data_IF_590060588219
#
_entry.id   IF_590060588219
#
_cell.length_a   1.000
_cell.length_b   1.000
_cell.length_c   1.000
_cell.angle_alpha   90.00
_cell.angle_beta   90.00
_cell.angle_gamma   90.00
#
_symmetry.space_group_name_H-M   'P 1'
#
loop_
_entity.id
_entity.type
_entity.pdbx_description
1 polymer ?
#
# COMPACT_ATOMS: atom_id res chain seq x y z
N UNK A 1 -29.16 -10.30 -13.20
CA UNK A 1 -29.34 -8.93 -12.47
C UNK A 1 -29.02 -7.37 -13.68
N UNK A 2 -30.08 -6.56 -13.98
CA UNK A 2 -29.59 -5.43 -14.56
C UNK A 2 -28.51 -4.44 -14.12
N UNK A 3 -27.42 -4.00 -15.41
CA UNK A 3 -26.08 -3.34 -15.18
C UNK A 3 -25.92 -2.51 -13.98
N UNK A 4 -27.25 -1.87 -13.70
CA UNK A 4 -27.28 -0.54 -13.00
C UNK A 4 -27.44 -1.42 -11.31
N UNK A 5 -27.96 -2.57 -11.39
CA UNK A 5 -28.32 -2.83 -10.01
C UNK A 5 -26.57 -4.09 -9.53
N UNK A 6 -25.93 -4.02 -10.26
CA UNK A 6 -24.94 -4.62 -10.33
C UNK A 6 -23.79 -3.53 -10.05
N UNK A 7 -24.11 -2.24 -10.54
CA UNK A 7 -22.58 -1.09 -9.76
C UNK A 7 -23.14 -0.62 -8.58
N UNK A 8 -24.51 -0.27 -8.44
CA UNK A 8 -24.89 0.14 -6.71
C UNK A 8 -24.48 -1.13 -5.69
N UNK A 9 -25.27 -2.16 -5.83
CA UNK A 9 -24.16 -3.10 -5.05
C UNK A 9 -22.31 -3.24 -4.92
N UNK A 10 -22.09 -3.23 -5.64
CA UNK A 10 -20.64 -2.97 -6.04
C UNK A 10 -19.75 -1.80 -5.02
N UNK A 11 -20.51 -0.42 -5.31
CA UNK A 11 -19.89 0.69 -4.86
C UNK A 11 -20.65 0.83 -3.52
N UNK A 12 -21.58 0.10 -2.89
CA UNK A 12 -22.57 0.44 -1.94
C UNK A 12 -22.93 2.10 -1.52
N UNK A 13 -23.63 2.92 -2.22
CA UNK A 13 -23.29 4.50 -2.34
C UNK A 13 -24.81 4.68 -1.63
N UNK A 14 -25.79 3.73 -1.11
CA UNK A 14 -26.68 3.85 -0.05
C UNK A 14 -25.94 3.99 1.20
N UNK A 15 -24.72 3.44 1.96
CA UNK A 15 -24.05 3.37 3.16
C UNK A 15 -23.99 5.10 3.54
N UNK A 16 -23.54 6.02 2.23
CA UNK A 16 -23.23 7.51 2.35
C UNK A 16 -24.30 8.66 2.13
N UNK A 17 -24.28 9.73 3.02
CA UNK A 17 -25.05 10.62 3.22
C UNK A 17 -25.17 11.37 1.73
N UNK A 18 -26.53 11.59 1.49
CA UNK A 18 -25.79 12.15 0.07
C UNK A 18 -24.96 13.49 0.13
N UNK A 19 -24.85 14.45 1.62
CA UNK A 19 -23.91 15.65 1.59
C UNK A 19 -22.64 15.44 1.43
N UNK A 20 -21.93 13.98 1.48
CA UNK A 20 -20.82 13.58 2.12
C UNK A 20 -20.73 13.47 0.48
N UNK A 21 -21.87 12.59 -0.49
CA UNK A 21 -21.33 12.32 -1.81
C UNK A 21 -21.09 13.36 -3.13
N UNK A 22 -22.25 14.43 -2.30
CA UNK A 22 -22.25 15.72 -3.54
C UNK A 22 -20.84 16.94 -3.01
N UNK A 23 -20.17 16.06 -2.25
CA UNK A 23 -18.71 17.16 -2.12
C UNK A 23 -17.86 16.76 -2.62
N UNK A 24 -18.22 15.11 -3.12
CA UNK A 24 -16.76 14.06 -3.73
C UNK A 24 -16.38 15.08 -5.15
N UNK A 25 -17.13 15.72 -5.62
CA UNK A 25 -16.34 16.32 -6.73
C UNK A 25 -15.74 17.79 -6.61
N UNK A 26 -16.17 18.67 -5.68
CA UNK A 26 -16.07 19.66 -5.07
C UNK A 26 -14.05 19.26 -4.58
N UNK A 27 -13.80 18.61 -3.87
CA UNK A 27 -12.61 18.01 -2.80
C UNK A 27 -11.62 17.46 -4.67
N UNK A 28 -12.11 16.59 -4.92
CA UNK A 28 -11.44 16.23 -6.09
C UNK A 28 -10.75 17.42 -6.72
N UNK A 29 -12.20 18.27 -7.24
CA UNK A 29 -11.73 19.51 -8.33
C UNK A 29 -10.46 20.22 -6.88
N UNK A 30 -10.76 20.86 -6.11
CA UNK A 30 -9.90 21.20 -5.06
C UNK A 30 -8.71 20.47 -5.13
N UNK A 31 -8.07 19.16 -4.67
CA UNK A 31 -7.21 18.26 -5.07
C UNK A 31 -6.38 18.49 -6.16
N UNK A 32 -7.16 18.41 -7.01
CA UNK A 32 -6.86 18.74 -8.67
C UNK A 32 -5.85 19.67 -8.81
N UNK A 33 -6.63 21.32 -7.98
CA UNK A 33 -5.91 22.37 -8.64
C UNK A 33 -4.45 22.39 -8.39
N UNK A 34 -3.67 21.43 -7.46
CA UNK A 34 -2.61 21.92 -6.56
C UNK A 34 -2.00 21.19 -7.50
N UNK A 35 -2.02 20.09 -8.70
CA UNK A 35 -1.41 19.55 -9.67
C UNK A 35 -1.42 20.30 -10.93
N UNK A 36 -2.34 21.26 -11.18
CA UNK A 36 -2.95 21.98 -12.12
C UNK A 36 -3.48 20.91 -13.23
N UNK A 37 -4.52 20.85 -12.69
CA UNK A 37 -6.02 20.58 -13.02
C UNK A 37 -6.07 19.04 -12.93
N UNK A 38 -7.42 18.34 -13.42
CA UNK A 38 -7.76 17.10 -13.31
C UNK A 38 -7.18 16.98 -15.07
N UNK A 39 -6.66 15.51 -15.79
CA UNK A 39 -6.77 15.24 -17.09
C UNK A 39 -7.88 14.93 -17.62
N UNK A 40 -8.39 15.65 -18.67
CA UNK A 40 -9.89 15.63 -19.33
C UNK A 40 -9.88 14.32 -19.93
N UNK A 41 -8.75 14.12 -20.40
CA UNK A 41 -8.97 12.47 -21.06
C UNK A 41 -7.51 11.26 -21.04
N UNK A 42 -7.95 10.06 -21.29
CA UNK A 42 -6.88 9.42 -21.18
C UNK A 42 -5.61 9.45 -21.52
N UNK A 43 -4.86 10.93 -22.58
CA UNK A 43 -3.95 11.34 -23.47
C UNK A 43 -3.05 11.96 -22.41
N UNK A 44 -4.15 13.17 -21.71
CA UNK A 44 -3.48 13.86 -20.55
C UNK A 44 -2.97 13.04 -19.15
N UNK A 45 -2.96 11.93 -19.23
CA UNK A 45 -2.65 10.79 -18.45
C UNK A 45 -1.11 10.76 -18.08
N UNK A 46 -0.80 10.63 -18.88
CA UNK A 46 0.67 10.47 -19.28
C UNK A 46 1.70 11.39 -19.08
N UNK A 47 0.69 13.13 -19.22
CA UNK A 47 1.62 14.09 -19.26
C UNK A 47 1.40 14.34 -17.91
N UNK A 48 0.34 14.06 -16.80
CA UNK A 48 0.02 14.57 -15.81
C UNK A 48 0.38 13.89 -14.64
N UNK A 49 1.81 13.85 -13.90
CA UNK A 49 2.54 13.21 -12.89
C UNK A 49 1.28 13.22 -11.60
N UNK A 50 0.75 12.69 -10.65
CA UNK A 50 0.28 12.67 -9.61
C UNK A 50 -1.68 12.85 -9.83
N UNK A 51 -1.49 12.50 -10.96
CA UNK A 51 -3.45 12.65 -11.55
C UNK A 51 -4.40 12.11 -10.41
N UNK A 52 -3.51 10.66 -9.91
CA UNK A 52 -4.94 9.97 -8.88
C UNK A 52 -4.72 10.07 -7.48
N UNK A 53 -4.06 11.24 -7.49
CA UNK A 53 -3.92 11.71 -5.97
C UNK A 53 -5.17 12.69 -5.53
N UNK A 54 -5.90 13.29 -6.46
CA UNK A 54 -7.25 13.66 -5.76
C UNK A 54 -8.47 13.02 -5.48
N UNK A 55 -8.07 11.57 -6.72
CA UNK A 55 -9.23 10.55 -6.12
C UNK A 55 -8.61 9.67 -4.98
N UNK A 56 -7.71 9.38 -4.77
CA UNK A 56 -7.27 8.71 -3.82
C UNK A 56 -7.28 9.70 -2.04
N UNK A 57 -6.92 10.80 -2.07
CA UNK A 57 -7.60 11.70 -0.83
C UNK A 57 -8.93 11.99 -0.83
N UNK A 58 -9.44 11.92 -1.56
CA UNK A 58 -11.30 12.03 -1.82
C UNK A 58 -12.02 11.28 -1.45
N UNK A 59 -11.45 9.41 -1.84
CA UNK A 59 -11.61 8.35 -1.89
C UNK A 59 -11.51 8.12 -0.39
N UNK A 60 -10.62 8.19 0.41
CA UNK A 60 -9.45 7.74 1.69
C UNK A 60 -10.54 8.45 2.38
N UNK A 61 -10.82 10.04 2.62
CA UNK A 61 -11.32 10.73 3.31
C UNK A 61 -12.97 10.73 3.15
N UNK A 62 -13.25 10.20 2.60
CA UNK A 62 -14.84 9.26 2.61
C UNK A 62 -14.47 7.82 3.58
N UNK A 63 -13.50 6.89 3.06
CA UNK A 63 -13.74 5.82 3.45
C UNK A 63 -13.19 5.34 4.90
N UNK A 64 -11.94 5.84 5.20
CA UNK A 64 -10.69 5.30 6.49
C UNK A 64 -10.27 6.39 6.60
N UNK A 65 -9.89 8.07 6.21
CA UNK A 65 -9.64 8.84 6.71
C UNK A 65 -7.93 8.78 7.15
N UNK A 66 -7.26 8.06 6.70
CA UNK A 66 -5.80 7.87 7.02
C UNK A 66 -4.61 8.66 6.15
N UNK A 67 -5.01 9.09 5.25
CA UNK A 67 -4.51 10.26 4.57
C UNK A 67 -4.51 11.74 4.74
N UNK A 68 -6.06 12.29 5.66
CA UNK A 68 -5.61 13.08 6.52
C UNK A 68 -5.16 12.66 7.92
N UNK A 69 -5.63 11.92 8.05
CA UNK A 69 -4.25 11.62 9.83
C UNK A 69 -3.52 12.09 9.48
N UNK A 70 -2.37 11.40 8.61
CA UNK A 70 -0.95 11.36 8.37
C UNK A 70 -0.60 13.08 7.70
N UNK A 71 -1.41 13.76 7.21
CA UNK A 71 -0.57 14.74 6.35
C UNK A 71 -1.05 15.88 7.77
N UNK A 72 -2.03 15.78 8.64
CA UNK A 72 -2.15 16.51 9.98
C UNK A 72 -1.14 16.37 10.88
N UNK A 73 -0.27 15.20 10.60
CA UNK A 73 0.89 14.27 11.81
C UNK A 73 2.29 15.36 10.96
N UNK A 74 2.31 15.17 9.38
CA UNK A 74 3.20 15.55 8.68
C UNK A 74 3.13 17.47 8.83
N UNK A 75 2.01 18.07 8.52
CA UNK A 75 2.24 19.41 9.20
C UNK A 75 2.17 19.65 10.42
N UNK A 76 2.24 18.90 11.78
CA UNK A 76 2.60 18.98 12.75
C UNK A 76 3.75 18.39 13.31
N UNK A 77 4.54 17.70 12.39
CA UNK A 77 5.96 17.77 12.56
C UNK A 77 6.08 16.41 13.78
N UNK A 78 5.12 15.89 14.73
CA UNK A 78 5.03 14.95 15.54
C UNK A 78 4.21 14.08 15.37
N UNK A 79 3.96 12.55 16.08
CA UNK A 79 3.21 12.04 16.36
C UNK A 79 2.48 11.82 18.01
N UNK A 80 3.23 13.20 18.34
CA UNK A 80 2.34 13.32 19.84
C UNK A 80 1.04 13.90 19.38
N UNK A 81 0.21 13.23 20.48
CA UNK A 81 -1.19 13.74 20.52
C UNK A 81 -1.96 13.95 19.31
N UNK A 82 -1.52 13.10 18.38
CA UNK A 82 -2.51 12.67 16.56
C UNK A 82 -3.39 11.78 17.34
N UNK A 83 -4.01 11.54 18.10
CA UNK A 83 -4.94 10.35 18.51
C UNK A 83 -4.80 9.09 17.80
N UNK A 84 -6.01 7.90 17.98
CA UNK A 84 -5.83 6.57 17.63
C UNK A 84 -5.31 6.50 16.06
N UNK A 85 -4.12 5.78 15.30
CA UNK A 85 -4.67 5.86 13.87
C UNK A 85 -5.85 5.07 13.91
N UNK A 86 -6.55 5.89 12.42
CA UNK A 86 -7.78 5.45 11.84
C UNK A 86 -7.66 3.67 11.44
N UNK A 87 -8.21 2.78 11.52
CA UNK A 87 -8.14 1.82 11.12
C UNK A 87 -8.83 1.04 10.27
N UNK A 88 -7.96 0.51 9.17
CA UNK A 88 -8.97 -0.36 8.02
C UNK A 88 -9.51 -1.54 8.56
N UNK A 89 -11.20 -1.79 8.37
CA UNK A 89 -11.27 -3.84 8.27
C UNK A 89 -10.92 -3.89 7.10
N UNK A 90 -10.20 -5.02 7.37
CA UNK A 90 -9.51 -5.46 5.88
C UNK A 90 -10.84 -6.71 5.40
N UNK A 91 -10.71 -6.61 4.36
CA UNK A 91 -12.00 -7.48 3.59
C UNK A 91 -11.73 -8.81 3.32
N UNK A 92 -12.23 -9.97 3.38
CA UNK A 92 -12.13 -11.38 3.16
C UNK A 92 -11.92 -11.54 1.69
N UNK A 93 -11.06 -12.46 0.95
CA UNK A 93 -10.19 -12.23 -0.06
C UNK A 93 -11.52 -13.29 -1.07
N UNK A 94 -11.99 -13.79 -0.25
CA UNK A 94 -13.52 -14.75 -0.90
C UNK A 94 -15.08 -14.09 -1.27
N UNK A 95 -14.73 -13.05 -0.97
CA UNK A 95 -16.25 -12.05 -0.81
C UNK A 95 -16.40 -11.63 -2.43
N UNK A 96 -17.81 -11.88 -2.81
CA UNK A 96 -18.08 -11.15 -4.05
C UNK A 96 -17.48 -9.72 -4.75
N UNK A 97 -17.14 -9.14 -3.65
CA UNK A 97 -16.59 -7.62 -3.58
C UNK A 97 -15.24 -7.45 -4.27
N UNK A 98 -14.54 -8.47 -3.13
CA UNK A 98 -13.21 -8.92 -3.57
C UNK A 98 -12.78 -9.27 -4.68
N UNK A 99 -13.63 -10.35 -5.23
CA UNK A 99 -13.47 -10.94 -6.30
C UNK A 99 -13.65 -10.03 -7.47
N UNK A 100 -14.61 -9.22 -7.83
CA UNK A 100 -14.91 -8.24 -8.12
C UNK A 100 -14.03 -7.01 -8.69
N UNK A 101 -13.14 -6.37 -7.52
CA UNK A 101 -11.86 -5.80 -7.65
C UNK A 101 -10.84 -6.85 -8.14
N UNK A 102 -10.28 -7.89 -7.85
CA UNK A 102 -9.38 -8.67 -7.96
C UNK A 102 -9.69 -8.89 -10.00
N UNK A 103 -10.79 -8.82 -10.69
CA UNK A 103 -11.30 -8.94 -11.62
C UNK A 103 -10.77 -8.01 -12.36
N UNK A 104 -10.79 -6.68 -11.94
CA UNK A 104 -10.87 -5.20 -12.24
C UNK A 104 -9.29 -5.39 -12.84
N UNK A 105 -8.17 -5.99 -11.16
CA UNK A 105 -6.48 -5.69 -11.78
C UNK A 105 -6.70 -6.76 -12.94
N UNK A 106 -7.28 -8.34 -13.19
CA UNK A 106 -6.93 -8.89 -14.18
C UNK A 106 -7.56 -8.43 -15.82
N UNK A 107 -8.18 -7.94 -16.07
CA UNK A 107 -9.06 -7.00 -16.89
C UNK A 107 -8.14 -6.06 -17.47
N UNK A 108 -7.27 -5.08 -16.27
CA UNK A 108 -5.90 -4.07 -16.46
C UNK A 108 -5.16 -4.91 -17.12
N UNK A 109 -4.41 -6.32 -17.20
CA UNK A 109 -3.56 -6.89 -17.18
C UNK A 109 -4.03 -8.17 -18.78
N UNK A 110 -5.43 -7.52 -18.88
CA UNK A 110 -6.06 -8.63 -20.10
C UNK A 110 -5.44 -7.77 -21.32
N UNK A 111 -4.48 -7.33 -22.13
CA UNK A 111 -3.78 -6.29 -22.44
C UNK A 111 -2.58 -6.90 -23.54
N UNK A 112 -2.63 -7.49 -24.58
CA UNK A 112 -1.45 -7.84 -25.43
C UNK A 112 -0.29 -7.30 -24.89
N UNK A 113 -0.25 -5.96 -24.96
CA UNK A 113 1.12 -4.82 -24.52
C UNK A 113 1.20 -5.21 -22.90
N UNK A 114 0.48 -5.71 -22.02
CA UNK A 114 0.30 -5.44 -20.65
C UNK A 114 1.33 -5.88 -19.71
N UNK A 115 1.87 -5.84 -18.70
CA UNK A 115 2.91 -6.46 -18.09
C UNK A 115 2.55 -5.71 -16.80
N UNK A 116 3.27 -6.83 -15.47
CA UNK A 116 3.23 -6.51 -14.38
C UNK A 116 3.94 -4.93 -14.18
N UNK A 117 4.77 -4.98 -14.44
CA UNK A 117 6.10 -3.45 -14.98
C UNK A 117 5.55 -2.06 -15.23
N UNK A 118 4.40 -2.49 -16.54
CA UNK A 118 3.73 -1.50 -17.63
C UNK A 118 2.67 -0.83 -16.64
N UNK A 119 1.75 -1.66 -15.86
CA UNK A 119 0.72 -1.47 -14.85
C UNK A 119 1.18 -1.06 -13.59
N UNK A 120 2.43 -1.03 -12.97
CA UNK A 120 3.14 -0.73 -11.64
C UNK A 120 3.46 0.78 -11.71
N UNK A 121 4.47 0.95 -12.93
CA UNK A 121 4.72 2.42 -12.95
C UNK A 121 3.53 3.35 -13.92
N UNK A 122 2.74 2.58 -14.42
CA UNK A 122 1.36 3.73 -14.48
C UNK A 122 1.08 4.27 -13.45
N UNK A 123 0.81 3.52 -12.37
CA UNK A 123 0.47 3.55 -11.05
C UNK A 123 0.88 4.07 -10.45
N UNK A 124 2.43 4.10 -10.44
CA UNK A 124 3.35 4.88 -9.80
C UNK A 124 3.67 6.04 -9.93
N UNK A 125 3.27 6.40 -11.17
CA UNK A 125 3.29 7.79 -12.11
C UNK A 125 2.29 8.56 -11.28
N UNK A 126 0.70 8.18 -11.56
CA UNK A 126 -0.33 8.30 -11.28
C UNK A 126 -0.16 8.52 -10.03
N UNK A 127 0.37 7.75 -9.01
CA UNK A 127 0.21 8.23 -7.35
C UNK A 127 1.22 9.53 -7.29
N UNK A 128 2.55 9.93 -8.63
CA UNK A 128 3.19 10.53 -7.61
C UNK A 128 4.06 9.94 -7.11
N UNK A 129 4.63 8.76 -7.20
CA UNK A 129 5.49 8.00 -6.52
C UNK A 129 7.10 7.85 -7.42
N UNK A 130 7.01 7.95 -8.52
CA UNK A 130 8.19 8.07 -9.39
C UNK A 130 8.14 9.55 -10.25
N UNK A 131 9.45 9.49 -10.44
CA UNK A 131 9.53 10.74 -11.60
C UNK A 131 10.01 10.27 -13.33
N UNK A 132 9.50 8.64 -13.25
CA UNK A 132 9.80 8.21 -14.50
C UNK A 132 8.40 8.08 -15.09
N UNK A 133 8.21 9.06 -16.52
CA UNK A 133 7.00 8.61 -16.93
C UNK A 133 7.14 7.04 -17.69
N UNK A 134 5.79 6.88 -17.14
CA UNK A 134 5.63 5.26 -18.14
C UNK A 134 5.65 4.81 -19.37
N UNK A 135 6.49 4.23 -19.82
CA UNK A 135 6.90 3.99 -21.27
C UNK A 135 5.49 2.58 -22.07
N UNK A 136 4.46 2.95 -21.66
CA UNK A 136 3.56 2.23 -22.78
C UNK A 136 2.68 3.32 -23.60
N UNK A 137 2.46 2.35 -24.54
CA UNK A 137 1.51 3.37 -26.01
C UNK A 137 -0.17 3.65 -25.09
N UNK A 138 -0.15 4.51 -26.08
CA UNK A 138 -1.27 5.51 -26.06
C UNK A 138 -2.39 4.58 -25.71
N UNK A 139 -3.07 3.44 -26.53
CA UNK A 139 -3.83 2.42 -26.56
C UNK A 139 -3.67 1.50 -25.04
N UNK A 140 -2.23 1.12 -24.51
CA UNK A 140 -2.54 0.48 -23.23
C UNK A 140 -2.51 1.36 -22.36
N UNK A 141 -2.34 3.12 -22.40
CA UNK A 141 -2.48 3.88 -21.24
C UNK A 141 -4.34 4.06 -21.18
N UNK A 142 -5.02 3.77 -22.37
CA UNK A 142 -6.20 4.04 -22.37
C UNK A 142 -6.75 3.15 -21.84
N UNK A 143 -6.17 1.77 -22.15
CA UNK A 143 -6.64 0.23 -21.42
C UNK A 143 -7.02 0.72 -19.97
N UNK A 144 -5.84 1.18 -19.54
CA UNK A 144 -5.37 0.78 -18.00
C UNK A 144 -6.58 2.06 -17.57
N UNK A 145 -6.56 3.16 -18.06
CA UNK A 145 -7.53 4.47 -17.23
C UNK A 145 -9.09 3.75 -17.34
N UNK A 146 -9.48 3.19 -18.45
CA UNK A 146 -10.67 2.67 -18.41
C UNK A 146 -11.52 1.47 -17.64
N UNK A 147 -10.11 0.32 -17.10
CA UNK A 147 -10.49 -0.61 -16.06
C UNK A 147 -9.82 -0.36 -15.70
N UNK A 148 -8.79 0.46 -15.10
CA UNK A 148 -8.56 0.84 -13.14
C UNK A 148 -9.71 1.42 -13.05
N UNK A 149 -10.20 1.06 -11.35
CA UNK A 149 -11.04 2.10 -10.56
C UNK A 149 -10.13 1.84 -9.28
N UNK A 150 -9.97 2.87 -8.86
CA UNK A 150 -9.58 3.01 -7.63
C UNK A 150 -10.21 2.77 -6.45
N UNK A 151 -11.55 3.65 -6.46
CA UNK A 151 -12.63 3.11 -5.46
C UNK A 151 -12.94 1.81 -5.39
N UNK A 152 -12.77 0.51 -5.85
CA UNK A 152 -13.00 -0.14 -5.40
C UNK A 152 -11.54 -1.06 -4.88
N UNK A 153 -10.58 -0.70 -5.11
CA UNK A 153 -9.57 -1.17 -3.99
C UNK A 153 -9.23 -0.45 -2.83
N UNK A 154 -9.69 0.91 -2.60
CA UNK A 154 -9.97 1.44 -1.14
C UNK A 154 -11.35 0.70 -0.49
N UNK A 155 -12.00 0.71 -1.67
CA UNK A 155 -13.36 0.45 0.04
C UNK A 155 -13.46 -1.07 -0.14
N UNK A 156 -12.92 -1.80 -0.64
CA UNK A 156 -12.71 -3.46 -0.64
C UNK A 156 -11.31 -3.75 -0.07
N UNK A 157 -10.41 -2.95 1.07
CA UNK A 157 -8.90 -3.18 1.07
C UNK A 157 -8.66 -4.54 1.46
N UNK A 158 -7.45 -5.15 0.97
CA UNK A 158 -7.20 -6.62 0.74
C UNK A 158 -6.08 -6.72 0.63
N UNK A 159 -5.11 -7.67 0.35
CA UNK A 159 -3.76 -7.85 -0.26
C UNK A 159 -4.34 -8.39 -1.51
N UNK A 160 -4.17 -7.31 -2.57
CA UNK A 160 -4.21 -7.63 -3.96
C UNK A 160 -3.06 -7.82 -5.03
N UNK A 161 -2.21 -7.17 -4.19
CA UNK A 161 -1.20 -7.07 -5.47
C UNK A 161 -0.02 -7.82 -5.25
N UNK A 162 -0.13 -8.53 -4.43
CA UNK A 162 0.20 -9.77 -3.93
C UNK A 162 -0.13 -10.94 -5.07
N UNK A 163 -1.76 -10.93 -4.96
CA UNK A 163 -2.09 -11.61 -5.64
C UNK A 163 -2.04 -12.16 -6.95
N UNK A 164 -2.25 -10.82 -7.50
CA UNK A 164 -1.76 -10.04 -9.20
C UNK A 164 -0.68 -10.63 -9.02
N UNK A 165 0.67 -10.68 -8.50
CA UNK A 165 2.17 -10.65 -8.74
C UNK A 165 2.34 -12.29 -8.96
N UNK A 166 1.58 -12.93 -7.85
CA UNK A 166 1.80 -14.50 -8.13
C UNK A 166 1.17 -15.12 -9.19
N UNK A 167 -0.09 -14.66 -9.53
CA UNK A 167 -1.04 -15.11 -10.99
C UNK A 167 -0.06 -14.77 -12.18
N UNK A 168 0.46 -13.83 -12.04
CA UNK A 168 1.65 -13.48 -13.27
C UNK A 168 3.06 -14.09 -13.61
N UNK A 169 3.55 -13.96 -12.31
CA UNK A 169 4.60 -14.96 -12.11
C UNK A 169 4.57 -16.76 -12.19
N UNK A 170 3.28 -17.35 -11.77
CA UNK A 170 3.15 -18.92 -11.84
C UNK A 170 2.38 -19.44 -13.00
N UNK A 171 2.67 -18.41 -14.09
CA UNK A 171 2.04 -19.01 -15.39
C UNK A 171 3.63 -19.72 -15.95
N UNK A 172 3.69 -21.04 -16.38
CA UNK A 172 4.83 -21.37 -17.25
C UNK A 172 5.74 -21.57 -17.03
N UNK A 173 7.23 -21.89 -17.36
CA UNK A 173 8.56 -22.07 -17.03
C UNK A 173 9.08 -21.53 -15.67
N UNK A 174 9.16 -20.64 -15.24
CA UNK A 174 8.79 -19.58 -14.40
C UNK A 174 8.14 -20.20 -12.97
N UNK A 175 7.26 -21.29 -13.18
CA UNK A 175 6.46 -21.77 -11.96
C UNK A 175 7.21 -22.30 -10.55
N UNK A 176 8.82 -22.46 -11.04
CA UNK A 176 9.42 -22.45 -9.81
C UNK A 176 10.36 -21.51 -9.03
N UNK A 177 10.13 -20.68 -9.64
CA UNK A 177 11.27 -19.28 -9.19
C UNK A 177 9.89 -18.01 -9.09
N UNK A 178 8.39 -18.66 -8.81
CA UNK A 178 7.39 -17.76 -9.04
C UNK A 178 7.30 -16.56 -7.11
N UNK A 179 6.64 -15.86 -7.54
CA UNK A 179 6.19 -15.21 -6.05
C UNK A 179 5.33 -15.73 -5.49
N UNK A 180 5.58 -16.34 -3.99
CA UNK A 180 4.62 -17.28 -3.15
C UNK A 180 4.29 -16.06 -2.01
N UNK A 181 3.30 -15.62 -2.01
CA UNK A 181 2.63 -14.97 -1.04
C UNK A 181 2.29 -15.52 -0.05
N UNK A 182 2.75 -15.04 1.39
CA UNK A 182 2.11 -15.01 2.62
C UNK A 182 0.47 -15.23 2.37
N UNK A 183 -0.34 -16.36 2.43
CA UNK A 183 -1.54 -15.29 2.45
C UNK A 183 -2.42 -14.29 3.38
N UNK A 184 -2.71 -13.42 3.03
CA UNK A 184 -3.41 -12.63 4.21
C UNK A 184 -3.85 -12.53 5.42
N UNK A 185 -5.22 -14.20 5.58
CA UNK A 185 -5.64 -14.28 6.87
C UNK A 185 -4.13 -15.06 7.61
N UNK A 186 -3.05 -15.42 7.22
CA UNK A 186 -1.51 -15.79 7.88
C UNK A 186 -0.98 -14.71 8.33
N UNK A 187 -1.22 -13.98 7.71
CA UNK A 187 -0.45 -12.60 7.59
C UNK A 187 -1.38 -11.99 8.84
N UNK A 188 -2.39 -12.03 8.58
CA UNK A 188 -2.95 -11.19 9.67
C UNK A 188 -3.24 -11.63 11.27
N UNK A 189 -2.67 -13.31 11.20
CA UNK A 189 -2.65 -13.89 12.18
C UNK A 189 -1.38 -13.67 13.03
N UNK A 190 -0.36 -13.66 12.41
CA UNK A 190 1.21 -13.36 12.38
C UNK A 190 1.16 -12.44 13.31
N UNK A 191 0.34 -11.06 12.73
CA UNK A 191 0.47 -9.57 13.22
C UNK A 191 -0.03 -9.75 14.77
N UNK A 192 -1.42 -10.36 14.63
CA UNK A 192 -2.05 -10.29 16.04
C UNK A 192 -1.24 -11.35 17.14
N UNK A 193 -0.51 -12.19 16.37
CA UNK A 193 0.29 -12.88 18.07
C UNK A 193 1.83 -12.47 17.75
N UNK A 194 2.25 -11.45 17.30
CA UNK A 194 3.32 -10.50 17.08
C UNK A 194 3.20 -8.92 17.84
N UNK A 195 2.05 -8.27 17.92
CA UNK A 195 2.02 -7.33 18.31
C UNK A 195 1.13 -6.65 19.64
N UNK A 196 0.52 -8.69 20.33
CA UNK A 196 0.14 -8.86 21.31
C UNK A 196 -0.82 -8.50 22.37
N UNK A 197 -1.05 -7.90 23.28
CA UNK A 197 -1.82 -7.04 23.94
C UNK A 197 -0.96 -5.55 24.61
N UNK A 198 -1.26 -4.49 24.40
CA UNK A 198 -0.78 -3.43 24.86
C UNK A 198 -1.10 -2.12 24.00
N UNK A 199 -0.83 -0.62 24.69
CA UNK A 199 -1.38 0.62 24.51
C UNK A 199 -1.40 0.29 23.32
N UNK A 200 -2.72 0.94 22.49
CA UNK A 200 -1.99 1.64 20.98
C UNK A 200 -1.47 2.84 21.17
N UNK A 201 -1.32 3.64 22.01
CA UNK A 201 -0.04 5.24 21.55
C UNK A 201 0.79 4.51 21.97
N UNK A 202 1.76 3.32 22.36
CA UNK A 202 2.89 3.19 22.66
C UNK A 202 3.61 2.39 21.30
N UNK A 203 2.22 1.31 21.03
CA UNK A 203 2.46 0.73 19.65
C UNK A 203 2.81 1.51 18.19
N UNK A 204 2.02 2.82 18.46
CA UNK A 204 2.20 3.86 17.54
C UNK A 204 3.52 4.28 17.15
N UNK A 205 4.62 4.54 18.23
CA UNK A 205 5.65 5.43 18.93
C UNK A 205 7.20 3.90 18.02
N UNK A 206 6.34 2.39 18.20
CA UNK A 206 7.35 1.50 17.79
C UNK A 206 7.78 1.33 16.26
N UNK A 207 8.47 0.07 15.73
CA UNK A 207 8.49 -0.22 14.67
C UNK A 207 8.57 -1.49 14.18
N UNK A 208 7.80 -1.56 12.85
CA UNK A 208 7.77 -2.66 12.37
C UNK A 208 8.71 -3.26 11.25
N UNK A 209 9.52 -4.37 11.08
CA UNK A 209 9.88 -5.13 9.85
C UNK A 209 9.71 -5.73 9.31
N UNK A 210 9.92 -6.22 8.05
CA UNK A 210 9.70 -7.24 7.19
C UNK A 210 10.64 -7.24 6.26
N UNK A 211 11.72 -8.27 6.42
CA UNK A 211 13.33 -8.01 5.56
C UNK A 211 13.18 -8.73 4.61
N UNK A 212 11.89 -9.42 4.11
CA UNK A 212 11.28 -10.08 2.47
C UNK A 212 9.60 -9.76 2.28
N UNK A 213 9.91 -8.89 2.60
CA UNK A 213 8.07 -7.70 2.00
C UNK A 213 7.29 -7.93 1.73
N UNK A 214 7.91 -8.98 0.11
CA UNK A 214 7.27 -9.01 -0.95
C UNK A 214 6.62 -7.97 -1.27
N UNK A 215 5.09 -7.81 -1.71
CA UNK A 215 4.16 -6.66 -1.78
C UNK A 215 3.56 -5.85 -0.66
N UNK A 216 4.05 -6.42 0.44
CA UNK A 216 3.79 -5.51 1.75
C UNK A 216 2.32 -6.48 2.50
N UNK A 217 2.30 -8.03 2.28
CA UNK A 217 1.54 -8.36 2.88
C UNK A 217 1.00 -8.46 4.67
N UNK A 218 2.10 -8.12 5.44
CA UNK A 218 2.37 -7.73 6.58
C UNK A 218 2.40 -6.89 6.75
N UNK A 219 3.10 -5.85 6.15
CA UNK A 219 2.80 -4.09 6.58
C UNK A 219 2.13 -3.86 6.22
N UNK A 220 0.74 -4.52 5.73
CA UNK A 220 -0.33 -3.75 5.02
C UNK A 220 -1.40 -4.17 6.82
N UNK A 221 -1.84 -5.14 7.86
CA UNK A 221 -2.27 -5.05 8.19
C UNK A 221 -1.32 -4.36 9.56
N UNK A 222 -0.51 -4.67 9.97
CA UNK A 222 0.80 -3.87 10.68
C UNK A 222 0.40 -2.37 10.81
N UNK A 223 -0.13 -1.52 9.36
CA UNK A 223 -0.29 -0.11 9.24
C UNK A 223 -1.37 0.41 10.57
N UNK A 224 -2.20 -0.88 11.10
CA UNK A 224 -3.40 -0.30 11.52
C UNK A 224 -2.65 0.04 12.90
N UNK A 225 -1.53 -0.63 13.51
CA UNK A 225 -1.20 -0.57 15.02
C UNK A 225 0.22 0.15 14.81
N UNK A 226 1.09 0.34 13.25
CA UNK A 226 2.49 1.48 13.55
C UNK A 226 2.82 2.42 12.99
N UNK A 227 3.00 3.44 12.89
CA UNK A 227 3.62 4.14 12.04
C UNK A 227 5.00 4.20 11.44
N UNK A 228 5.67 3.45 12.04
CA UNK A 228 7.01 3.38 11.54
C UNK A 228 7.05 1.93 11.16
N UNK A 229 7.94 1.75 9.80
CA UNK A 229 8.06 0.37 8.79
C UNK A 229 9.12 0.56 8.20
N UNK A 230 9.68 -0.63 8.29
CA UNK A 230 10.88 -0.71 7.27
C UNK A 230 10.64 -2.08 6.41
N UNK A 231 10.64 -1.96 5.37
CA UNK A 231 10.80 -3.30 4.50
C UNK A 231 11.60 -3.25 3.41
N UNK A 232 12.34 -4.78 3.14
CA UNK A 232 13.56 -4.86 2.06
C UNK A 232 12.55 -6.18 1.20
N UNK A 233 12.96 -6.60 -0.24
CA UNK A 233 12.75 -7.64 -0.89
C UNK A 233 13.74 -7.69 -1.86
N UNK A 234 14.23 -8.49 -2.40
CA UNK A 234 14.98 -8.74 -3.53
C UNK A 234 14.02 -8.23 -4.75
N UNK A 235 13.50 -8.47 -4.80
CA UNK A 235 12.29 -8.13 -5.82
C UNK A 235 11.98 -6.83 -6.01
N UNK A 236 12.70 -6.46 -7.15
CA UNK A 236 12.22 -4.83 -7.44
C UNK A 236 10.72 -4.58 -7.85
N UNK A 237 10.14 -5.59 -8.85
CA UNK A 237 8.73 -5.16 -8.77
C UNK A 237 7.81 -5.59 -7.35
N UNK A 238 8.21 -6.29 -7.01
CA UNK A 238 7.64 -6.55 -5.52
C UNK A 238 7.53 -5.45 -4.59
N UNK A 239 9.05 -4.90 -4.54
CA UNK A 239 9.12 -2.98 -3.62
C UNK A 239 8.65 -2.25 -4.76
N UNK A 240 7.82 -2.42 -5.93
CA UNK A 240 7.00 -1.55 -6.45
C UNK A 240 5.28 -2.01 -6.36
N UNK A 241 5.01 -2.98 -6.11
CA UNK A 241 3.87 -3.58 -5.79
C UNK A 241 3.15 -2.91 -4.42
N UNK A 242 4.47 -2.92 -3.46
CA UNK A 242 4.56 -3.21 -2.19
C UNK A 242 4.32 -1.18 -1.99
N UNK A 243 5.13 -0.64 -2.47
CA UNK A 243 4.72 0.95 -2.49
C UNK A 243 3.47 1.49 -2.72
N UNK A 244 2.84 0.92 -3.71
CA UNK A 244 1.63 0.82 -4.94
C UNK A 244 0.92 0.90 -3.06
N UNK A 245 0.67 -0.61 -3.14
CA UNK A 245 -0.25 -0.55 -1.91
C UNK A 245 -0.27 0.30 -0.72
N UNK A 246 0.72 0.20 0.02
CA UNK A 246 0.81 1.32 0.92
C UNK A 246 0.63 3.02 0.77
N UNK A 247 0.68 3.57 -0.56
CA UNK A 247 -0.52 4.81 -1.30
C UNK A 247 -1.66 4.30 -0.53
N UNK A 248 -2.57 3.10 -1.01
CA UNK A 248 -3.81 2.71 -1.12
C UNK A 248 -4.45 1.97 0.40
N UNK A 249 -3.30 2.43 1.34
CA UNK A 249 -3.94 2.07 2.61
C UNK A 249 -2.69 2.35 3.76
N UNK A 250 -1.74 2.65 3.52
CA UNK A 250 -0.65 2.83 4.72
C UNK A 250 0.46 4.19 4.72
N UNK A 251 -0.55 5.53 4.34
CA UNK A 251 0.07 6.53 3.96
C UNK A 251 1.45 6.71 4.89
N UNK A 252 1.85 6.62 5.66
CA UNK A 252 2.99 6.70 6.49
C UNK A 252 4.04 5.89 5.95
N UNK A 253 4.03 4.80 5.18
CA UNK A 253 5.02 4.00 5.11
C UNK A 253 5.22 4.21 3.58
N UNK A 254 4.01 4.67 2.66
CA UNK A 254 4.25 5.16 1.75
C UNK A 254 5.00 6.49 1.33
N UNK A 255 4.56 7.41 1.84
CA UNK A 255 4.92 8.89 1.89
C UNK A 255 5.54 9.23 3.39
N UNK A 256 6.81 8.61 3.93
CA UNK A 256 7.24 9.01 5.57
C UNK A 256 7.67 10.66 5.24
N UNK A 257 7.49 11.07 6.40
CA UNK A 257 7.98 12.60 6.74
C UNK A 257 8.90 12.72 7.57
N UNK A 258 9.84 13.94 8.18
CA UNK A 258 10.49 13.48 8.91
C UNK A 258 9.44 14.33 10.26
N UNK A 259 9.27 13.00 11.02
CA UNK A 259 8.17 13.62 11.93
C UNK A 259 9.04 13.01 13.50
N UNK A 260 8.57 13.25 14.39
CA UNK A 260 9.58 12.94 15.76
C UNK A 260 7.66 12.72 16.63
N UNK A 261 8.82 11.97 17.35
CA UNK A 261 7.48 11.39 18.35
C UNK A 261 7.56 9.98 18.91
N UNK A 262 8.45 9.33 17.78
CA UNK A 262 8.78 7.50 18.31
C UNK A 262 9.50 7.42 18.83
N UNK A 263 9.34 5.72 19.44
CA UNK A 263 10.44 5.36 20.43
C UNK A 263 12.43 5.48 20.01
N UNK A 264 13.03 6.15 20.55
CA UNK A 264 14.47 6.00 20.48
C UNK A 264 14.91 4.62 20.52
N UNK A 265 15.75 4.42 19.78
CA UNK A 265 16.39 3.04 20.35
C UNK A 265 17.04 3.09 21.18
N UNK A 266 16.70 2.57 22.82
CA UNK A 266 17.15 3.08 23.85
C UNK A 266 18.18 1.95 24.17
N UNK A 267 18.29 1.21 23.46
CA UNK A 267 20.15 0.63 23.05
C UNK A 267 20.38 0.13 21.64
N UNK A 268 21.34 0.28 21.49
CA UNK A 268 21.58 -0.08 20.23
C UNK A 268 22.23 -1.54 20.79
N UNK A 269 21.74 -2.36 19.98
CA UNK A 269 22.60 -3.58 20.31
C UNK A 269 24.18 -3.60 20.12
N UNK A 270 24.56 -4.01 21.23
CA UNK A 270 26.13 -4.19 22.28
C UNK A 270 26.78 -5.37 20.78
N UNK A 271 27.67 -4.69 20.38
CA UNK A 271 28.76 -5.84 19.89
C UNK A 271 29.75 -6.12 21.06
N UNK A 272 29.76 -7.07 21.47
CA UNK A 272 30.74 -7.52 22.72
C UNK A 272 31.75 -8.43 21.77
N UNK A 273 33.28 -8.19 21.96
CA UNK A 273 33.96 -9.72 21.86
C UNK A 273 33.57 -10.90 21.49
N UNK A 274 33.37 -11.37 20.45
CA UNK A 274 33.40 -13.03 20.55
C UNK A 274 33.89 -14.29 21.78
N UNK A 275 33.30 -14.54 22.37
CA UNK A 275 33.63 -15.68 23.79
C UNK A 275 33.82 -16.84 23.22
N UNK A 276 35.09 -17.23 23.06
CA UNK A 276 35.69 -18.77 22.70
C UNK A 276 34.56 -19.67 22.67
N UNK A 277 34.04 -20.41 21.92
CA UNK A 277 33.47 -21.33 21.89
C UNK A 277 34.18 -22.62 22.67
N UNK A 278 34.16 -24.19 23.09
CA UNK A 278 34.88 -24.52 23.29
C UNK A 278 35.67 -25.69 22.82
N UNK A 279 35.61 -25.31 21.19
CA UNK A 279 36.69 -25.87 20.18
C UNK A 279 36.80 -25.35 19.39
N UNK A 280 37.11 -23.65 19.18
CA UNK A 280 37.34 -22.39 18.02
C UNK A 280 38.12 -21.78 18.27
N UNK A 281 39.19 -21.46 17.40
CA UNK A 281 40.28 -20.10 17.51
C UNK A 281 39.25 -19.23 16.94
N UNK A 282 39.25 -17.47 17.75
CA UNK A 282 38.37 -16.77 17.59
C UNK A 282 39.40 -15.99 17.17
N UNK A 283 39.86 -15.59 15.87
CA UNK A 283 40.30 -14.12 15.64
C UNK A 283 40.14 -13.08 16.46
N UNK A 284 40.55 -12.28 16.86
CA UNK A 284 41.18 -10.94 17.80
C UNK A 284 40.37 -9.87 17.47
N UNK A 285 39.82 -9.69 16.19
CA UNK A 285 38.74 -9.05 15.55
C UNK A 285 37.03 -9.45 15.33
N UNK A 286 36.55 -10.95 15.50
CA UNK A 286 35.25 -11.50 15.86
C UNK A 286 33.99 -10.64 16.85
N UNK A 287 33.21 -9.66 16.48
CA UNK A 287 32.25 -9.73 17.29
C UNK A 287 31.02 -10.38 17.34
N UNK A 288 30.66 -10.38 18.46
CA UNK A 288 28.97 -10.71 18.73
C UNK A 288 28.37 -10.14 19.42
N UNK A 289 26.57 -10.13 18.84
CA UNK A 289 25.58 -9.23 19.65
C UNK A 289 25.73 -9.95 20.82
N UNK A 290 25.53 -8.84 21.89
CA UNK A 290 25.08 -9.37 23.48
C UNK A 290 23.59 -8.92 23.39
N UNK A 291 22.80 -10.10 23.62
CA UNK A 291 21.74 -9.77 23.84
C UNK A 291 21.47 -10.13 25.59
#
# INVERSE_FOLDING_TARGET
MTKEKNKNHLYRISRFTPERLERLPLEVAGYAQAIGGMPQNHLEVLNKRGWLLPFLFTYDALLWGRWDYWLEIKQKGTITGSGPIPKIEWADLGSPRTLATRNMFTSCLSHHEATIDHFSDWLLWGLSATDEKPRISEKLNEHFYREFDLFLVLDNPTDYLSQVLCDETGKGYKSGLGYFPTPFPITRMMLEMTHGDGDPEEKKRQTVMDSCVGTGAMLLPASNYFLRGYGQDISGIAIKLCKIQMYFYAPWYASPGDVTGYDKMEVPIQLVPAIPSRNGEITTDQFAFAF
#
